data_IF_625319572664
#
_entry.id   IF_625319572664
#
_cell.length_a   1.000
_cell.length_b   1.000
_cell.length_c   1.000
_cell.angle_alpha   90.00
_cell.angle_beta   90.00
_cell.angle_gamma   90.00
#
_symmetry.space_group_name_H-M   'P 1'
#
loop_
_entity.id
_entity.type
_entity.pdbx_description
1 polymer ?
2 non-polymer ?
3 water ?
#
# COMPACT_ATOMS: atom_id res chain seq x y z
N UNK A 6 -27.05 -6.59 27.55
CA UNK A 6 -26.25 -5.37 27.47
C UNK A 6 -26.80 -4.30 28.43
N UNK A 7 -27.54 -4.74 29.46
CA UNK A 7 -27.92 -3.87 30.56
C UNK A 7 -27.71 -4.61 31.87
N UNK A 8 -27.45 -3.85 32.93
CA UNK A 8 -27.47 -4.39 34.29
C UNK A 8 -28.77 -3.90 34.95
N UNK A 9 -29.28 -4.72 35.86
CA UNK A 9 -30.53 -4.41 36.55
C UNK A 9 -30.34 -4.24 38.04
N UNK A 10 -29.17 -4.56 38.57
CA UNK A 10 -28.80 -4.33 39.97
C UNK A 10 -27.46 -3.62 40.01
N UNK A 11 -27.13 -2.94 41.11
CA UNK A 11 -25.78 -2.37 41.28
C UNK A 11 -24.70 -3.44 41.10
N UNK A 12 -23.70 -3.11 40.29
CA UNK A 12 -22.72 -4.10 39.86
C UNK A 12 -21.32 -3.49 39.91
N UNK A 13 -20.33 -4.18 40.46
CA UNK A 13 -18.97 -3.63 40.49
C UNK A 13 -18.46 -3.31 39.09
N UNK A 14 -17.76 -2.17 38.97
CA UNK A 14 -17.17 -1.79 37.68
C UNK A 14 -16.35 -2.93 37.10
N UNK A 15 -15.50 -3.58 37.92
CA UNK A 15 -14.60 -4.59 37.36
C UNK A 15 -15.33 -5.87 36.94
N UNK A 16 -16.55 -6.08 37.42
CA UNK A 16 -17.31 -7.22 36.93
C UNK A 16 -17.75 -7.03 35.48
N UNK A 17 -17.98 -5.79 35.06
CA UNK A 17 -18.42 -5.51 33.70
C UNK A 17 -17.24 -5.28 32.77
N UNK A 18 -16.26 -4.49 33.20
CA UNK A 18 -15.10 -4.08 32.38
C UNK A 18 -13.92 -4.96 32.81
N UNK A 19 -13.72 -6.04 32.06
CA UNK A 19 -12.84 -7.12 32.51
C UNK A 19 -11.36 -6.81 32.33
N UNK A 20 -11.01 -5.85 31.47
CA UNK A 20 -9.63 -5.36 31.36
C UNK A 20 -9.38 -4.37 32.48
N UNK A 21 -8.39 -4.62 33.32
CA UNK A 21 -8.17 -3.77 34.50
C UNK A 21 -7.91 -2.33 34.08
N UNK A 22 -7.18 -2.13 32.97
CA UNK A 22 -6.89 -0.79 32.53
C UNK A 22 -8.15 -0.06 32.08
N UNK A 23 -9.07 -0.76 31.41
CA UNK A 23 -10.33 -0.13 31.02
C UNK A 23 -11.25 0.06 32.21
N UNK A 24 -11.24 -0.84 33.17
CA UNK A 24 -12.01 -0.63 34.40
C UNK A 24 -11.55 0.64 35.09
N UNK A 25 -10.26 0.90 35.11
CA UNK A 25 -9.77 2.14 35.71
C UNK A 25 -10.23 3.34 34.92
N UNK A 26 -10.25 3.25 33.59
CA UNK A 26 -10.81 4.29 32.75
C UNK A 26 -12.24 4.63 33.12
N UNK A 27 -13.08 3.62 33.33
CA UNK A 27 -14.48 3.87 33.66
C UNK A 27 -14.59 4.44 35.07
N UNK A 28 -13.81 3.91 36.02
CA UNK A 28 -13.80 4.45 37.37
C UNK A 28 -13.51 5.95 37.36
N UNK A 29 -12.48 6.36 36.62
CA UNK A 29 -12.14 7.77 36.54
C UNK A 29 -13.22 8.57 35.82
N UNK A 30 -13.80 8.01 34.75
CA UNK A 30 -14.85 8.68 34.01
C UNK A 30 -16.05 8.99 34.91
N UNK A 31 -16.44 8.03 35.73
CA UNK A 31 -17.55 8.20 36.67
C UNK A 31 -17.14 8.77 38.03
N UNK A 32 -15.88 9.16 38.21
CA UNK A 32 -15.43 9.79 39.46
C UNK A 32 -15.73 8.91 40.66
N UNK A 33 -15.53 7.60 40.50
CA UNK A 33 -15.62 6.64 41.58
C UNK A 33 -14.25 6.46 42.24
N UNK A 34 -14.25 5.86 43.44
CA UNK A 34 -13.01 5.69 44.18
C UNK A 34 -12.26 4.41 43.82
N UNK A 35 -12.98 3.34 43.47
CA UNK A 35 -12.33 2.05 43.22
C UNK A 35 -13.05 1.32 42.10
N UNK A 36 -12.31 0.48 41.39
CA UNK A 36 -12.93 -0.35 40.36
C UNK A 36 -13.85 -1.40 40.96
N UNK A 37 -13.80 -1.60 42.28
CA UNK A 37 -14.77 -2.47 42.94
C UNK A 37 -16.08 -1.76 43.26
N UNK A 38 -16.17 -0.44 43.05
CA UNK A 38 -17.39 0.27 43.39
C UNK A 38 -18.52 -0.19 42.47
N UNK A 39 -19.71 -0.34 43.05
CA UNK A 39 -20.88 -0.72 42.29
C UNK A 39 -21.41 0.47 41.52
N UNK A 40 -21.83 0.23 40.28
CA UNK A 40 -22.47 1.22 39.43
C UNK A 40 -23.86 0.71 39.02
N UNK A 41 -24.73 1.64 38.64
CA UNK A 41 -26.05 1.33 38.12
C UNK A 41 -26.11 1.56 36.62
N UNK A 42 -27.11 0.97 35.97
CA UNK A 42 -27.31 1.24 34.56
C UNK A 42 -27.56 2.72 34.31
N UNK A 43 -28.29 3.41 35.21
CA UNK A 43 -28.46 4.85 35.05
C UNK A 43 -27.10 5.54 34.93
N UNK A 44 -26.14 5.14 35.78
CA UNK A 44 -24.79 5.72 35.69
C UNK A 44 -24.11 5.34 34.38
N UNK A 45 -24.24 4.10 33.94
CA UNK A 45 -23.64 3.71 32.67
C UNK A 45 -24.24 4.47 31.50
N UNK A 46 -25.55 4.73 31.58
CA UNK A 46 -26.23 5.49 30.54
C UNK A 46 -25.73 6.94 30.46
N UNK A 47 -25.13 7.47 31.53
CA UNK A 47 -24.68 8.86 31.52
C UNK A 47 -23.36 9.07 30.79
N UNK A 48 -22.70 7.99 30.38
CA UNK A 48 -21.40 8.11 29.70
C UNK A 48 -21.61 8.45 28.24
N UNK A 49 -21.24 9.67 27.85
CA UNK A 49 -21.28 10.12 26.46
C UNK A 49 -19.92 10.11 25.77
N UNK A 50 -18.83 10.22 26.52
CA UNK A 50 -17.51 10.37 25.94
C UNK A 50 -16.52 9.65 26.82
N UNK A 51 -15.63 8.88 26.22
CA UNK A 51 -14.50 8.24 26.89
C UNK A 51 -13.23 8.72 26.21
N UNK A 52 -12.31 9.25 27.02
CA UNK A 52 -10.97 9.64 26.57
C UNK A 52 -9.98 8.72 27.29
N UNK A 53 -9.36 7.83 26.54
CA UNK A 53 -8.50 6.83 27.13
C UNK A 53 -7.39 6.47 26.15
N UNK A 54 -6.66 7.48 25.71
CA UNK A 54 -5.50 7.25 24.87
C UNK A 54 -4.33 6.78 25.71
N UNK A 55 -3.45 5.99 25.10
CA UNK A 55 -2.21 5.58 25.74
C UNK A 55 -2.45 5.04 27.15
N UNK A 56 -3.47 4.20 27.27
CA UNK A 56 -3.95 3.73 28.56
C UNK A 56 -3.72 2.24 28.79
N UNK A 57 -2.92 1.58 27.93
CA UNK A 57 -2.55 0.18 28.12
C UNK A 57 -3.75 -0.77 28.09
N UNK A 58 -4.77 -0.40 27.36
CA UNK A 58 -6.01 -1.18 27.24
C UNK A 58 -5.82 -2.26 26.16
N UNK A 59 -6.06 -3.51 26.53
CA UNK A 59 -6.12 -4.64 25.60
C UNK A 59 -7.52 -4.92 25.06
N UNK A 60 -8.53 -4.77 25.89
CA UNK A 60 -9.92 -5.08 25.52
C UNK A 60 -10.88 -4.06 26.09
N UNK A 61 -11.86 -3.66 25.29
CA UNK A 61 -12.94 -2.82 25.79
C UNK A 61 -14.21 -3.61 26.11
N UNK A 62 -14.08 -4.89 26.40
CA UNK A 62 -15.24 -5.66 26.87
C UNK A 62 -15.91 -4.95 28.03
N UNK A 63 -17.25 -4.83 27.95
CA UNK A 63 -18.03 -4.08 28.89
C UNK A 63 -18.58 -2.81 28.33
N UNK A 64 -17.92 -2.28 27.29
CA UNK A 64 -18.41 -1.06 26.66
C UNK A 64 -19.78 -1.27 26.05
N UNK A 65 -20.18 -2.54 25.80
CA UNK A 65 -21.49 -2.82 25.25
C UNK A 65 -22.59 -2.29 26.15
N UNK A 66 -22.30 -2.09 27.45
CA UNK A 66 -23.29 -1.61 28.40
C UNK A 66 -23.45 -0.08 28.43
N UNK A 67 -22.79 0.65 27.51
CA UNK A 67 -22.80 2.10 27.45
C UNK A 67 -23.55 2.54 26.20
N UNK A 68 -24.88 2.51 26.19
CA UNK A 68 -25.59 2.72 24.90
C UNK A 68 -25.48 4.10 24.35
N UNK A 69 -25.16 5.08 25.17
CA UNK A 69 -25.18 6.48 24.76
C UNK A 69 -23.82 7.06 24.44
N UNK A 70 -22.78 6.24 24.35
CA UNK A 70 -21.47 6.77 24.06
C UNK A 70 -21.45 7.29 22.62
N UNK A 71 -20.99 8.54 22.46
CA UNK A 71 -20.91 9.19 21.19
C UNK A 71 -19.49 9.47 20.73
N UNK A 72 -18.53 9.61 21.65
CA UNK A 72 -17.14 9.89 21.28
C UNK A 72 -16.24 8.93 22.03
N UNK A 73 -15.34 8.27 21.32
CA UNK A 73 -14.43 7.30 21.91
C UNK A 73 -13.03 7.60 21.40
N UNK A 74 -12.15 7.95 22.29
CA UNK A 74 -10.75 8.23 21.97
C UNK A 74 -9.89 7.16 22.60
N UNK A 75 -9.35 6.28 21.78
CA UNK A 75 -8.64 5.06 22.23
C UNK A 75 -7.34 4.90 21.47
N UNK A 76 -6.71 6.04 21.12
CA UNK A 76 -5.45 5.94 20.39
C UNK A 76 -4.36 5.38 21.25
N UNK A 77 -3.46 4.60 20.67
CA UNK A 77 -2.26 4.19 21.40
C UNK A 77 -2.49 3.18 22.50
N UNK A 78 -3.38 2.23 22.26
CA UNK A 78 -3.61 1.09 23.16
C UNK A 78 -3.14 -0.18 22.47
N UNK A 79 -3.69 -1.32 22.84
CA UNK A 79 -3.27 -2.63 22.41
C UNK A 79 -4.43 -3.37 21.78
N UNK A 80 -5.41 -2.63 21.26
CA UNK A 80 -6.64 -3.25 20.78
C UNK A 80 -6.45 -4.01 19.48
N UNK A 81 -7.05 -5.18 19.42
CA UNK A 81 -7.22 -5.90 18.15
C UNK A 81 -8.68 -6.18 17.81
N UNK A 82 -9.59 -6.13 18.78
CA UNK A 82 -10.96 -6.66 18.67
C UNK A 82 -11.92 -5.51 18.95
N UNK A 83 -12.65 -5.08 17.92
CA UNK A 83 -13.65 -4.02 18.09
C UNK A 83 -15.06 -4.58 18.14
N UNK A 84 -15.24 -5.90 18.23
CA UNK A 84 -16.58 -6.44 18.34
C UNK A 84 -17.41 -5.79 19.46
N UNK A 85 -16.85 -5.44 20.62
CA UNK A 85 -17.67 -4.78 21.64
C UNK A 85 -18.28 -3.45 21.20
N UNK A 86 -17.78 -2.83 20.14
CA UNK A 86 -18.34 -1.57 19.64
C UNK A 86 -19.53 -1.78 18.74
N UNK A 87 -19.87 -3.01 18.37
CA UNK A 87 -20.70 -3.22 17.17
C UNK A 87 -22.10 -2.64 17.32
N UNK A 88 -22.63 -2.57 18.53
CA UNK A 88 -24.00 -2.08 18.75
C UNK A 88 -24.07 -0.76 19.50
N UNK A 89 -23.01 0.03 19.44
CA UNK A 89 -22.97 1.38 19.98
C UNK A 89 -23.54 2.32 18.90
N UNK A 90 -24.89 2.39 18.89
CA UNK A 90 -25.62 2.96 17.77
C UNK A 90 -25.40 4.45 17.67
N UNK A 91 -25.05 5.09 18.79
CA UNK A 91 -24.88 6.53 18.81
C UNK A 91 -23.44 6.95 18.64
N UNK A 92 -22.52 6.03 18.34
CA UNK A 92 -21.11 6.41 18.20
C UNK A 92 -20.94 7.31 17.00
N UNK A 93 -20.35 8.49 17.20
CA UNK A 93 -20.13 9.45 16.14
C UNK A 93 -18.66 9.71 15.83
N UNK A 94 -17.78 9.59 16.83
CA UNK A 94 -16.34 9.82 16.70
C UNK A 94 -15.63 8.63 17.28
N UNK A 95 -14.75 8.01 16.50
CA UNK A 95 -14.04 6.82 16.91
C UNK A 95 -12.59 6.96 16.51
N UNK A 96 -11.72 7.09 17.49
CA UNK A 96 -10.28 7.26 17.24
C UNK A 96 -9.53 6.06 17.80
N UNK A 97 -8.88 5.32 16.91
CA UNK A 97 -8.20 4.06 17.18
C UNK A 97 -6.79 4.03 16.61
N UNK A 98 -6.15 5.18 16.46
CA UNK A 98 -4.80 5.21 15.91
C UNK A 98 -3.86 4.40 16.80
N UNK A 99 -2.81 3.80 16.21
CA UNK A 99 -1.79 3.10 16.97
C UNK A 99 -2.36 1.98 17.83
N UNK A 100 -3.17 1.17 17.24
CA UNK A 100 -3.62 -0.13 17.77
C UNK A 100 -3.26 -1.18 16.73
N UNK A 101 -3.87 -2.36 16.80
CA UNK A 101 -3.69 -3.43 15.84
C UNK A 101 -5.04 -3.92 15.35
N UNK A 102 -5.93 -2.97 15.04
CA UNK A 102 -7.28 -3.25 14.58
C UNK A 102 -7.22 -3.38 13.07
N UNK A 103 -7.30 -4.60 12.59
CA UNK A 103 -7.32 -4.89 11.16
C UNK A 103 -8.67 -5.38 10.68
N UNK A 104 -9.41 -6.09 11.51
CA UNK A 104 -10.73 -6.61 11.15
C UNK A 104 -11.76 -5.52 11.42
N UNK A 105 -12.35 -4.98 10.35
CA UNK A 105 -13.30 -3.88 10.43
C UNK A 105 -14.77 -4.31 10.34
N UNK A 106 -15.06 -5.61 10.45
CA UNK A 106 -16.42 -6.06 10.28
C UNK A 106 -17.36 -5.39 11.26
N UNK A 107 -16.91 -5.16 12.49
CA UNK A 107 -17.80 -4.64 13.52
C UNK A 107 -18.15 -3.18 13.38
N UNK A 108 -17.64 -2.48 12.35
CA UNK A 108 -18.09 -1.13 12.11
C UNK A 108 -19.38 -1.10 11.30
N UNK A 109 -19.83 -2.25 10.80
CA UNK A 109 -20.85 -2.30 9.74
C UNK A 109 -22.12 -1.53 10.10
N UNK A 110 -22.56 -1.61 11.35
CA UNK A 110 -23.83 -1.02 11.75
C UNK A 110 -23.69 0.31 12.51
N UNK A 111 -22.53 0.94 12.44
CA UNK A 111 -22.31 2.21 13.13
C UNK A 111 -22.72 3.34 12.18
N UNK A 112 -24.03 3.48 12.00
CA UNK A 112 -24.56 4.33 10.92
C UNK A 112 -24.59 5.82 11.29
N UNK A 113 -24.23 6.18 12.52
CA UNK A 113 -24.08 7.55 12.93
C UNK A 113 -22.62 7.98 12.99
N UNK A 114 -21.69 7.11 12.63
CA UNK A 114 -20.28 7.47 12.71
C UNK A 114 -19.94 8.55 11.68
N UNK A 115 -19.34 9.64 12.16
CA UNK A 115 -18.95 10.76 11.31
C UNK A 115 -17.45 10.88 11.14
N UNK A 116 -16.67 10.50 12.14
CA UNK A 116 -15.24 10.64 12.10
C UNK A 116 -14.63 9.34 12.57
N UNK A 117 -13.75 8.79 11.77
CA UNK A 117 -13.08 7.51 12.03
C UNK A 117 -11.59 7.63 11.78
N UNK A 118 -10.79 7.25 12.79
CA UNK A 118 -9.34 7.36 12.68
C UNK A 118 -8.71 6.01 13.00
N UNK A 119 -7.98 5.44 12.05
CA UNK A 119 -7.40 4.12 12.10
C UNK A 119 -5.95 4.17 11.62
N UNK A 120 -5.23 5.22 11.94
CA UNK A 120 -3.86 5.36 11.46
C UNK A 120 -2.95 4.39 12.20
N UNK A 121 -1.87 3.93 11.55
CA UNK A 121 -0.89 3.06 12.23
C UNK A 121 -1.53 1.81 12.86
N UNK A 122 -2.34 1.10 12.08
CA UNK A 122 -2.96 -0.17 12.51
C UNK A 122 -2.51 -1.38 11.67
N UNK A 123 -1.61 -1.22 10.72
CA UNK A 123 -1.20 -2.31 9.83
C UNK A 123 -2.30 -2.76 8.88
N UNK A 124 -3.25 -1.86 8.56
CA UNK A 124 -4.38 -2.21 7.73
C UNK A 124 -4.01 -2.28 6.26
N UNK A 125 -4.47 -3.32 5.57
CA UNK A 125 -4.46 -3.34 4.11
C UNK A 125 -5.86 -3.27 3.49
N UNK A 126 -6.79 -4.06 3.99
CA UNK A 126 -8.10 -4.25 3.38
C UNK A 126 -9.11 -3.31 4.06
N UNK A 127 -9.56 -2.31 3.29
CA UNK A 127 -10.50 -1.33 3.79
C UNK A 127 -11.90 -1.53 3.20
N UNK A 128 -12.16 -2.70 2.61
CA UNK A 128 -13.47 -2.87 1.98
C UNK A 128 -14.63 -2.81 2.96
N UNK A 129 -14.40 -3.08 4.24
CA UNK A 129 -15.47 -2.94 5.24
C UNK A 129 -16.01 -1.53 5.40
N UNK A 130 -15.32 -0.53 4.87
CA UNK A 130 -15.81 0.84 4.93
C UNK A 130 -17.00 1.09 4.01
N UNK A 131 -17.36 0.14 3.15
CA UNK A 131 -18.54 0.27 2.28
C UNK A 131 -19.78 0.52 3.10
N UNK A 132 -19.79 0.10 4.36
CA UNK A 132 -20.97 0.20 5.19
C UNK A 132 -21.10 1.54 5.89
N UNK A 133 -20.16 2.47 5.66
CA UNK A 133 -20.18 3.77 6.33
C UNK A 133 -20.22 4.92 5.32
N UNK A 134 -21.23 4.94 4.41
CA UNK A 134 -21.24 6.00 3.39
C UNK A 134 -21.49 7.39 3.94
N UNK A 135 -21.89 7.54 5.21
CA UNK A 135 -22.15 8.83 5.81
C UNK A 135 -20.90 9.48 6.40
N UNK A 136 -19.74 8.81 6.37
CA UNK A 136 -18.57 9.35 7.02
C UNK A 136 -18.19 10.70 6.48
N UNK A 137 -17.77 11.59 7.37
CA UNK A 137 -17.33 12.94 7.00
C UNK A 137 -15.82 13.14 7.10
N UNK A 138 -15.16 12.47 8.04
CA UNK A 138 -13.70 12.49 8.11
C UNK A 138 -13.18 11.08 8.32
N UNK A 139 -12.12 10.75 7.63
CA UNK A 139 -11.51 9.42 7.65
C UNK A 139 -10.01 9.54 7.61
N UNK A 140 -9.34 9.00 8.62
CA UNK A 140 -7.90 9.06 8.72
C UNK A 140 -7.30 7.66 8.67
N UNK A 141 -6.55 7.36 7.60
CA UNK A 141 -5.98 6.04 7.34
C UNK A 141 -4.48 6.13 7.08
N UNK A 142 -3.82 7.19 7.52
CA UNK A 142 -2.40 7.33 7.25
C UNK A 142 -1.60 6.24 7.93
N UNK A 143 -0.42 5.94 7.37
CA UNK A 143 0.53 5.00 7.93
C UNK A 143 -0.03 3.60 8.10
N UNK A 144 -0.46 3.02 6.98
CA UNK A 144 -0.97 1.67 6.91
C UNK A 144 -0.30 0.99 5.73
N UNK A 145 -0.94 -0.08 5.22
CA UNK A 145 -0.41 -0.88 4.09
C UNK A 145 -1.45 -0.97 3.00
N UNK A 146 -2.18 0.13 2.77
CA UNK A 146 -3.28 0.13 1.82
C UNK A 146 -2.76 0.28 0.40
N UNK A 147 -3.29 -0.55 -0.51
CA UNK A 147 -3.07 -0.35 -1.94
C UNK A 147 -4.35 -0.07 -2.72
N UNK A 148 -5.47 -0.58 -2.29
CA UNK A 148 -6.72 -0.57 -3.04
C UNK A 148 -7.74 0.28 -2.32
N UNK A 149 -8.06 1.44 -2.90
CA UNK A 149 -9.01 2.37 -2.34
C UNK A 149 -10.31 2.42 -3.13
N UNK A 150 -10.63 1.39 -3.91
CA UNK A 150 -11.87 1.33 -4.69
C UNK A 150 -13.11 1.69 -3.86
N UNK A 151 -13.20 1.17 -2.61
CA UNK A 151 -14.37 1.41 -1.77
C UNK A 151 -14.62 2.89 -1.51
N UNK A 152 -13.60 3.74 -1.59
CA UNK A 152 -13.81 5.13 -1.19
C UNK A 152 -14.70 5.91 -2.17
N UNK A 153 -14.92 5.41 -3.35
CA UNK A 153 -15.82 6.09 -4.29
C UNK A 153 -17.23 6.18 -3.74
N UNK A 154 -17.58 5.34 -2.75
CA UNK A 154 -18.89 5.39 -2.14
C UNK A 154 -19.00 6.40 -1.01
N UNK A 155 -17.88 6.98 -0.56
CA UNK A 155 -17.88 7.84 0.63
C UNK A 155 -17.98 9.30 0.20
N UNK A 156 -19.18 9.62 -0.33
CA UNK A 156 -19.42 10.92 -0.97
C UNK A 156 -19.78 12.03 0.02
N UNK A 157 -19.76 11.75 1.33
CA UNK A 157 -19.90 12.80 2.34
C UNK A 157 -18.57 13.21 2.96
N UNK A 158 -17.45 12.58 2.57
CA UNK A 158 -16.17 12.94 3.17
C UNK A 158 -15.79 14.36 2.79
N UNK A 159 -15.43 15.15 3.78
CA UNK A 159 -14.76 16.42 3.56
C UNK A 159 -13.29 16.37 3.92
N UNK A 160 -12.86 15.34 4.67
CA UNK A 160 -11.47 15.21 5.12
C UNK A 160 -11.05 13.75 4.98
N UNK A 161 -9.96 13.53 4.26
CA UNK A 161 -9.46 12.19 3.99
C UNK A 161 -7.94 12.18 4.05
N UNK A 162 -7.38 11.35 4.91
CA UNK A 162 -5.94 11.12 4.97
C UNK A 162 -5.60 9.70 4.58
N UNK A 163 -4.75 9.57 3.55
CA UNK A 163 -4.25 8.29 3.07
C UNK A 163 -2.73 8.33 3.01
N UNK A 164 -2.09 9.29 3.67
CA UNK A 164 -0.63 9.44 3.57
C UNK A 164 0.07 8.20 4.05
N UNK A 165 1.27 7.95 3.53
CA UNK A 165 2.10 6.84 4.01
C UNK A 165 1.38 5.49 3.86
N UNK A 166 0.99 5.19 2.62
CA UNK A 166 0.42 3.90 2.22
C UNK A 166 1.16 3.50 0.94
N UNK A 167 0.56 2.61 0.18
CA UNK A 167 1.15 2.07 -1.03
C UNK A 167 0.24 2.23 -2.23
N UNK A 168 -0.41 3.41 -2.32
CA UNK A 168 -1.42 3.67 -3.31
C UNK A 168 -0.82 4.26 -4.57
N UNK A 169 -1.14 3.66 -5.72
CA UNK A 169 -0.88 4.27 -7.00
C UNK A 169 -2.15 4.68 -7.74
N UNK A 170 -3.26 4.02 -7.50
CA UNK A 170 -4.49 4.23 -8.26
C UNK A 170 -5.45 5.08 -7.42
N UNK A 171 -5.51 6.36 -7.72
CA UNK A 171 -6.40 7.30 -7.04
C UNK A 171 -7.69 7.60 -7.83
N UNK A 172 -7.96 6.89 -8.91
CA UNK A 172 -9.21 7.08 -9.66
C UNK A 172 -10.44 6.97 -8.76
N UNK A 173 -10.47 6.13 -7.72
CA UNK A 173 -11.67 6.08 -6.85
C UNK A 173 -11.99 7.42 -6.18
N UNK A 174 -11.07 8.36 -6.13
CA UNK A 174 -11.35 9.65 -5.51
C UNK A 174 -12.03 10.64 -6.44
N UNK A 175 -12.09 10.37 -7.74
CA UNK A 175 -12.39 11.40 -8.72
C UNK A 175 -13.73 12.08 -8.50
N UNK A 176 -14.70 11.34 -8.03
CA UNK A 176 -16.05 11.91 -7.83
C UNK A 176 -16.33 12.44 -6.44
N UNK A 177 -15.31 12.52 -5.58
CA UNK A 177 -15.47 12.95 -4.18
C UNK A 177 -15.33 14.47 -4.09
N UNK A 178 -16.26 15.17 -4.76
CA UNK A 178 -16.12 16.63 -4.86
C UNK A 178 -16.35 17.35 -3.53
N UNK A 179 -16.95 16.70 -2.52
CA UNK A 179 -17.04 17.34 -1.21
C UNK A 179 -15.71 17.48 -0.50
N UNK A 180 -14.65 16.83 -0.99
CA UNK A 180 -13.40 16.86 -0.26
C UNK A 180 -12.85 18.28 -0.18
N UNK A 181 -12.45 18.67 1.03
CA UNK A 181 -11.79 19.93 1.34
C UNK A 181 -10.36 19.72 1.83
N UNK A 182 -10.04 18.59 2.45
CA UNK A 182 -8.71 18.34 3.01
C UNK A 182 -8.30 16.93 2.60
N UNK A 183 -7.26 16.83 1.81
CA UNK A 183 -6.83 15.56 1.24
C UNK A 183 -5.33 15.38 1.38
N UNK A 184 -4.92 14.30 2.09
CA UNK A 184 -3.52 14.05 2.43
C UNK A 184 -3.11 12.77 1.73
N UNK A 185 -2.19 12.89 0.74
CA UNK A 185 -1.77 11.79 -0.09
C UNK A 185 -0.25 11.66 -0.15
N UNK A 186 0.49 12.32 0.71
CA UNK A 186 1.95 12.22 0.69
C UNK A 186 2.42 10.78 0.93
N UNK A 187 3.63 10.47 0.45
CA UNK A 187 4.26 9.18 0.75
C UNK A 187 3.41 8.00 0.28
N UNK A 188 3.01 8.04 -0.99
CA UNK A 188 2.37 6.92 -1.68
C UNK A 188 3.17 6.63 -2.94
N UNK A 189 2.56 6.03 -3.94
CA UNK A 189 3.20 5.61 -5.19
C UNK A 189 2.49 6.31 -6.36
N UNK A 190 2.09 7.57 -6.16
CA UNK A 190 1.24 8.30 -7.12
C UNK A 190 2.11 8.98 -8.17
N UNK A 191 1.86 8.65 -9.45
CA UNK A 191 2.49 9.34 -10.56
C UNK A 191 1.51 10.11 -11.44
N UNK A 192 0.20 9.97 -11.23
CA UNK A 192 -0.79 10.48 -12.19
C UNK A 192 -1.90 11.21 -11.44
N UNK A 193 -1.97 12.51 -11.61
CA UNK A 193 -2.94 13.31 -10.84
C UNK A 193 -4.27 13.53 -11.53
N UNK A 194 -4.51 12.91 -12.69
CA UNK A 194 -5.73 13.23 -13.44
C UNK A 194 -6.99 13.02 -12.61
N UNK A 195 -6.98 12.01 -11.73
CA UNK A 195 -8.16 11.71 -10.92
C UNK A 195 -8.59 12.87 -10.04
N UNK A 196 -7.68 13.80 -9.75
CA UNK A 196 -7.98 14.89 -8.84
C UNK A 196 -8.58 16.11 -9.53
N UNK A 197 -8.72 16.12 -10.84
CA UNK A 197 -8.99 17.35 -11.56
C UNK A 197 -10.28 18.02 -11.18
N UNK A 198 -11.28 17.26 -10.74
CA UNK A 198 -12.57 17.81 -10.42
C UNK A 198 -12.76 18.21 -9.00
N UNK A 199 -11.72 18.17 -8.16
CA UNK A 199 -11.90 18.39 -6.71
C UNK A 199 -11.77 19.88 -6.42
N UNK A 200 -12.79 20.62 -6.90
CA UNK A 200 -12.69 22.06 -6.91
C UNK A 200 -12.89 22.72 -5.54
N UNK A 201 -13.27 21.96 -4.52
CA UNK A 201 -13.49 22.50 -3.19
C UNK A 201 -12.31 22.27 -2.26
N UNK A 202 -11.22 21.70 -2.75
CA UNK A 202 -10.06 21.48 -1.88
C UNK A 202 -9.54 22.79 -1.31
N UNK A 203 -9.25 22.78 0.00
CA UNK A 203 -8.56 23.83 0.72
C UNK A 203 -7.13 23.41 1.10
N UNK A 204 -6.93 22.15 1.42
CA UNK A 204 -5.65 21.62 1.85
C UNK A 204 -5.40 20.35 1.04
N UNK A 205 -4.20 20.25 0.46
CA UNK A 205 -3.79 19.14 -0.35
C UNK A 205 -2.31 18.88 -0.12
N UNK A 206 -1.96 17.62 0.15
CA UNK A 206 -0.56 17.23 0.29
C UNK A 206 -0.25 16.07 -0.64
N UNK A 207 0.85 16.23 -1.43
CA UNK A 207 1.27 15.27 -2.45
C UNK A 207 2.76 14.99 -2.39
N UNK A 208 3.41 15.28 -1.27
CA UNK A 208 4.86 15.19 -1.12
C UNK A 208 5.35 13.74 -1.27
N UNK A 209 6.58 13.57 -1.75
CA UNK A 209 7.37 12.38 -1.47
C UNK A 209 6.74 11.09 -1.99
N UNK A 210 6.40 11.06 -3.29
CA UNK A 210 5.97 9.84 -3.95
C UNK A 210 7.13 8.98 -4.37
N UNK A 211 6.95 7.68 -4.32
CA UNK A 211 7.92 6.71 -4.82
C UNK A 211 7.22 5.76 -5.77
N UNK A 212 7.64 5.75 -7.02
CA UNK A 212 6.97 5.04 -8.09
C UNK A 212 7.98 4.08 -8.67
N UNK A 213 7.56 2.85 -8.92
CA UNK A 213 8.42 1.77 -9.37
C UNK A 213 7.90 1.19 -10.66
N UNK A 214 8.68 1.30 -11.73
CA UNK A 214 8.32 0.67 -12.98
C UNK A 214 8.62 -0.83 -12.94
N UNK A 215 7.92 -1.57 -13.80
CA UNK A 215 8.27 -2.97 -14.02
C UNK A 215 9.65 -3.06 -14.67
N UNK A 216 10.44 -4.06 -14.30
CA UNK A 216 11.78 -4.17 -14.89
C UNK A 216 11.76 -4.33 -16.40
N UNK A 217 12.81 -3.81 -17.02
CA UNK A 217 13.09 -3.99 -18.45
C UNK A 217 14.56 -4.36 -18.60
N UNK A 218 14.93 -4.85 -19.78
CA UNK A 218 16.32 -5.21 -19.99
C UNK A 218 17.18 -3.97 -20.07
N UNK A 219 18.39 -4.03 -19.50
CA UNK A 219 19.40 -3.03 -19.78
C UNK A 219 19.73 -3.04 -21.26
N UNK A 220 19.89 -1.84 -21.83
CA UNK A 220 20.42 -1.67 -23.18
C UNK A 220 21.34 -0.46 -23.16
N UNK A 221 22.21 -0.39 -24.18
CA UNK A 221 23.15 0.71 -24.28
C UNK A 221 22.43 2.05 -24.43
N UNK A 222 21.30 2.08 -25.15
CA UNK A 222 20.47 3.29 -25.25
C UNK A 222 19.05 2.96 -24.88
N UNK A 223 18.61 3.51 -23.77
CA UNK A 223 17.33 3.22 -23.20
C UNK A 223 16.41 4.43 -23.40
N UNK A 224 15.17 4.16 -23.75
CA UNK A 224 14.16 5.20 -23.94
C UNK A 224 12.94 4.77 -23.15
N UNK A 225 12.60 5.52 -22.09
CA UNK A 225 11.54 5.18 -21.17
C UNK A 225 10.52 6.30 -21.16
N UNK A 226 9.24 6.03 -21.37
CA UNK A 226 8.24 7.10 -21.33
C UNK A 226 8.18 7.77 -19.98
N UNK A 227 8.03 9.10 -20.00
CA UNK A 227 7.71 9.85 -18.78
C UNK A 227 6.22 9.67 -18.47
N UNK A 228 5.93 8.98 -17.36
CA UNK A 228 4.58 8.65 -16.97
C UNK A 228 4.02 9.55 -15.87
N UNK A 229 4.72 10.62 -15.52
CA UNK A 229 4.32 11.52 -14.45
C UNK A 229 3.40 12.62 -15.00
N UNK A 230 2.15 12.63 -14.55
CA UNK A 230 1.12 13.47 -15.13
C UNK A 230 0.44 14.39 -14.14
N UNK A 231 0.26 15.62 -14.57
CA UNK A 231 -0.49 16.65 -13.89
C UNK A 231 -2.00 16.38 -13.96
N UNK A 232 -2.79 17.21 -13.26
CA UNK A 232 -4.23 16.98 -13.22
C UNK A 232 -4.86 17.06 -14.60
N UNK A 233 -4.26 17.82 -15.52
CA UNK A 233 -4.77 17.91 -16.89
C UNK A 233 -4.13 16.91 -17.84
N UNK A 234 -3.31 16.00 -17.33
CA UNK A 234 -2.66 15.01 -18.17
C UNK A 234 -1.36 15.47 -18.83
N UNK A 235 -1.01 16.74 -18.71
CA UNK A 235 0.32 17.18 -19.18
C UNK A 235 1.42 16.50 -18.36
N UNK A 236 2.55 16.30 -19.00
CA UNK A 236 3.65 15.59 -18.36
C UNK A 236 4.52 16.54 -17.54
N UNK A 237 4.90 16.08 -16.37
CA UNK A 237 5.80 16.82 -15.47
C UNK A 237 7.23 16.65 -15.97
N UNK A 238 7.88 17.74 -16.30
CA UNK A 238 9.28 17.68 -16.73
C UNK A 238 10.15 17.21 -15.56
N UNK A 239 11.06 16.26 -15.76
CA UNK A 239 11.91 15.81 -14.63
C UNK A 239 12.76 16.96 -14.10
N UNK A 240 12.92 16.98 -12.79
CA UNK A 240 13.79 17.92 -12.10
C UNK A 240 15.25 17.52 -12.21
N UNK A 241 15.56 16.23 -12.13
CA UNK A 241 16.89 15.69 -12.32
C UNK A 241 16.78 14.24 -12.74
N UNK A 242 17.71 13.78 -13.57
CA UNK A 242 17.70 12.42 -14.12
C UNK A 242 19.02 11.75 -13.76
N UNK A 243 18.93 10.51 -13.32
CA UNK A 243 20.12 9.77 -12.96
C UNK A 243 20.99 9.42 -14.16
N UNK A 244 22.24 9.06 -13.88
CA UNK A 244 23.11 8.41 -14.87
C UNK A 244 23.21 9.25 -16.15
N UNK A 245 23.31 10.57 -15.99
CA UNK A 245 23.57 11.49 -17.10
C UNK A 245 22.48 11.45 -18.15
N UNK A 246 21.29 10.98 -17.80
CA UNK A 246 20.19 10.89 -18.73
C UNK A 246 19.66 12.25 -19.13
N UNK A 247 18.85 12.25 -20.18
CA UNK A 247 18.30 13.46 -20.79
C UNK A 247 16.81 13.33 -20.94
N UNK A 248 16.11 14.47 -21.05
CA UNK A 248 14.66 14.49 -21.28
C UNK A 248 14.38 14.99 -22.68
N UNK A 249 13.58 14.23 -23.43
CA UNK A 249 13.06 14.70 -24.72
C UNK A 249 11.59 14.30 -24.75
N UNK A 250 10.72 15.22 -24.33
CA UNK A 250 9.30 14.94 -24.21
C UNK A 250 8.83 14.12 -25.40
N UNK A 251 8.11 13.01 -25.19
CA UNK A 251 7.60 12.48 -23.92
C UNK A 251 8.46 11.46 -23.21
N UNK A 252 9.73 11.38 -23.52
CA UNK A 252 10.58 10.26 -23.05
C UNK A 252 11.75 10.74 -22.23
N UNK A 253 12.19 9.87 -21.32
CA UNK A 253 13.49 9.99 -20.63
C UNK A 253 14.45 9.05 -21.30
N UNK A 254 15.70 9.47 -21.50
CA UNK A 254 16.66 8.77 -22.33
C UNK A 254 17.98 8.61 -21.60
N UNK A 255 18.59 7.44 -21.67
CA UNK A 255 19.87 7.18 -21.06
C UNK A 255 20.81 6.49 -22.03
N UNK A 256 22.10 6.80 -21.91
CA UNK A 256 23.19 6.09 -22.54
C UNK A 256 23.92 5.35 -21.41
N UNK A 257 23.88 4.03 -21.47
CA UNK A 257 24.38 3.15 -20.39
C UNK A 257 25.38 2.16 -20.98
N UNK A 258 26.58 2.60 -21.25
CA UNK A 258 27.58 1.70 -21.84
C UNK A 258 27.99 0.57 -20.94
N UNK A 259 27.86 0.71 -19.63
CA UNK A 259 28.08 -0.40 -18.71
C UNK A 259 26.76 -0.75 -18.06
N UNK A 260 26.57 -2.04 -17.78
CA UNK A 260 25.37 -2.45 -17.08
C UNK A 260 25.26 -1.77 -15.73
N UNK A 261 24.05 -1.36 -15.40
CA UNK A 261 23.67 -0.94 -14.07
C UNK A 261 22.24 -1.41 -13.81
N UNK A 262 21.94 -1.74 -12.58
CA UNK A 262 20.68 -2.44 -12.33
C UNK A 262 19.51 -1.53 -12.07
N UNK A 263 19.70 -0.20 -12.12
CA UNK A 263 18.53 0.68 -12.07
C UNK A 263 18.93 2.07 -12.53
N UNK A 264 17.96 2.78 -13.11
CA UNK A 264 18.09 4.23 -13.33
C UNK A 264 16.83 4.84 -12.74
N UNK A 265 16.81 6.18 -12.64
CA UNK A 265 15.67 6.84 -12.01
C UNK A 265 15.62 8.30 -12.46
N UNK A 266 14.51 8.96 -12.15
CA UNK A 266 14.38 10.39 -12.32
C UNK A 266 13.50 10.91 -11.20
N UNK A 267 13.74 12.15 -10.83
CA UNK A 267 13.00 12.86 -9.78
C UNK A 267 12.18 13.96 -10.43
N UNK A 268 10.97 14.18 -9.91
CA UNK A 268 10.04 15.18 -10.46
C UNK A 268 9.55 16.09 -9.37
N UNK A 269 9.18 17.30 -9.78
CA UNK A 269 8.70 18.34 -8.87
C UNK A 269 7.75 19.22 -9.66
N UNK A 270 6.56 19.40 -9.12
CA UNK A 270 5.56 20.22 -9.80
C UNK A 270 4.71 20.92 -8.75
N UNK A 271 4.74 22.25 -8.64
CA UNK A 271 3.72 22.98 -7.85
C UNK A 271 2.37 22.82 -8.54
N UNK A 272 1.37 22.41 -7.79
CA UNK A 272 0.03 22.02 -8.28
C UNK A 272 -0.99 22.95 -7.64
N UNK A 273 -2.04 23.31 -8.37
CA UNK A 273 -3.17 24.01 -7.82
C UNK A 273 -4.40 23.20 -8.19
N UNK A 274 -5.20 22.83 -7.20
CA UNK A 274 -6.46 22.11 -7.41
C UNK A 274 -7.47 22.75 -6.50
N UNK A 275 -8.56 23.22 -7.06
CA UNK A 275 -9.57 23.91 -6.25
C UNK A 275 -8.93 25.17 -5.68
N UNK A 276 -9.02 25.33 -4.35
CA UNK A 276 -8.39 26.44 -3.66
C UNK A 276 -7.06 26.03 -3.00
N UNK A 277 -6.59 24.83 -3.26
CA UNK A 277 -5.41 24.31 -2.57
C UNK A 277 -4.16 24.36 -3.45
N UNK A 278 -3.03 24.62 -2.85
CA UNK A 278 -1.74 24.54 -3.51
C UNK A 278 -0.94 23.44 -2.84
N UNK A 279 -0.20 22.68 -3.64
CA UNK A 279 0.57 21.55 -3.13
C UNK A 279 1.82 21.40 -3.96
N UNK A 280 2.76 20.70 -3.44
CA UNK A 280 4.00 20.35 -4.15
C UNK A 280 3.98 18.86 -4.42
N UNK A 281 3.80 18.49 -5.66
CA UNK A 281 3.76 17.08 -6.11
C UNK A 281 5.19 16.75 -6.49
N UNK A 282 5.84 15.86 -5.75
CA UNK A 282 7.25 15.54 -6.02
C UNK A 282 7.53 14.12 -5.63
N UNK A 283 8.56 13.56 -6.27
CA UNK A 283 8.91 12.19 -5.98
C UNK A 283 9.92 11.64 -6.98
N UNK A 284 10.00 10.31 -7.00
CA UNK A 284 10.97 9.57 -7.80
C UNK A 284 10.27 8.48 -8.57
N UNK A 285 10.69 8.30 -9.84
CA UNK A 285 10.36 7.12 -10.65
C UNK A 285 11.63 6.29 -10.78
N UNK A 286 11.55 5.02 -10.37
CA UNK A 286 12.68 4.08 -10.42
C UNK A 286 12.41 3.05 -11.50
N UNK A 287 13.39 2.86 -12.36
CA UNK A 287 13.36 1.85 -13.43
C UNK A 287 14.37 0.73 -13.19
N UNK A 288 13.94 -0.43 -12.69
CA UNK A 288 14.87 -1.57 -12.58
C UNK A 288 15.27 -2.09 -13.94
N UNK A 289 16.55 -2.47 -14.04
CA UNK A 289 17.14 -3.00 -15.27
C UNK A 289 17.70 -4.41 -15.04
N UNK A 290 17.39 -5.30 -15.98
CA UNK A 290 17.90 -6.68 -15.92
C UNK A 290 19.14 -6.81 -16.80
N UNK A 291 20.14 -7.55 -16.30
CA UNK A 291 21.37 -7.83 -17.01
C UNK A 291 21.17 -9.09 -17.85
N UNK A 292 21.14 -8.93 -19.15
CA UNK A 292 20.70 -10.02 -20.03
C UNK A 292 21.76 -10.24 -21.09
N UNK A 293 22.07 -11.51 -21.32
CA UNK A 293 23.03 -11.92 -22.36
C UNK A 293 22.39 -12.99 -23.22
N UNK A 294 23.09 -13.34 -24.30
CA UNK A 294 22.55 -14.25 -25.31
C UNK A 294 23.34 -15.56 -25.30
N UNK A 295 22.62 -16.67 -25.17
CA UNK A 295 23.19 -17.99 -25.44
C UNK A 295 22.89 -18.29 -26.92
N UNK A 296 23.94 -18.56 -27.70
CA UNK A 296 23.83 -19.02 -29.08
C UNK A 296 24.00 -20.52 -29.07
N UNK A 297 23.03 -21.21 -29.67
CA UNK A 297 23.05 -22.66 -29.78
C UNK A 297 23.41 -22.99 -31.22
N UNK A 298 24.64 -23.46 -31.44
CA UNK A 298 25.16 -23.74 -32.78
C UNK A 298 24.87 -25.20 -33.14
N UNK A 299 24.19 -25.39 -34.26
CA UNK A 299 23.94 -26.70 -34.83
C UNK A 299 24.53 -26.68 -36.24
N UNK A 300 25.66 -27.37 -36.40
CA UNK A 300 26.36 -27.45 -37.71
C UNK A 300 26.74 -26.09 -38.29
N UNK A 301 27.18 -25.16 -37.47
CA UNK A 301 27.81 -23.96 -37.93
C UNK A 301 26.92 -22.75 -38.04
N UNK A 302 25.62 -22.88 -37.67
CA UNK A 302 24.73 -21.75 -37.60
C UNK A 302 23.91 -21.89 -36.32
N UNK A 303 23.22 -20.86 -35.93
CA UNK A 303 22.79 -20.72 -34.55
C UNK A 303 21.34 -20.28 -34.41
N UNK A 304 20.68 -20.78 -33.35
CA UNK A 304 19.49 -20.13 -32.79
C UNK A 304 19.97 -19.41 -31.53
N UNK A 305 19.21 -18.41 -31.11
CA UNK A 305 19.63 -17.56 -30.00
C UNK A 305 18.54 -17.35 -28.97
N UNK A 306 18.96 -17.31 -27.73
CA UNK A 306 18.04 -17.09 -26.59
C UNK A 306 18.65 -16.07 -25.64
N UNK A 307 17.83 -15.12 -25.17
CA UNK A 307 18.27 -14.18 -24.13
C UNK A 307 17.95 -14.71 -22.75
N UNK A 308 18.92 -14.60 -21.84
CA UNK A 308 18.77 -15.11 -20.48
C UNK A 308 19.39 -14.11 -19.51
N UNK A 309 18.70 -13.85 -18.40
CA UNK A 309 19.25 -12.98 -17.36
C UNK A 309 20.46 -13.60 -16.68
N UNK A 310 21.53 -12.84 -16.57
CA UNK A 310 22.75 -13.26 -15.92
C UNK A 310 22.46 -13.85 -14.54
N UNK A 311 23.12 -14.99 -14.28
CA UNK A 311 23.06 -15.62 -12.96
C UNK A 311 21.87 -16.51 -12.74
N UNK A 312 20.91 -16.56 -13.67
CA UNK A 312 19.69 -17.32 -13.56
C UNK A 312 19.78 -18.63 -14.35
N UNK A 313 18.85 -19.52 -14.08
CA UNK A 313 18.87 -20.86 -14.68
C UNK A 313 18.47 -20.80 -16.15
N UNK A 314 19.26 -21.48 -16.98
CA UNK A 314 18.96 -21.63 -18.39
C UNK A 314 18.13 -22.89 -18.57
N UNK A 315 17.00 -22.77 -19.24
CA UNK A 315 16.20 -23.93 -19.59
C UNK A 315 16.67 -24.39 -20.97
N UNK A 316 17.12 -25.65 -21.06
CA UNK A 316 17.63 -26.15 -22.31
C UNK A 316 16.57 -26.03 -23.40
N UNK A 317 16.98 -25.73 -24.64
CA UNK A 317 16.03 -25.74 -25.74
C UNK A 317 15.49 -27.13 -26.03
N UNK A 318 14.32 -27.18 -26.66
CA UNK A 318 13.88 -28.43 -27.24
C UNK A 318 15.01 -28.98 -28.11
N UNK A 319 15.42 -30.22 -27.94
CA UNK A 319 16.70 -30.66 -28.49
C UNK A 319 16.62 -30.89 -29.98
N UNK A 320 17.74 -30.79 -30.67
CA UNK A 320 17.71 -31.00 -32.12
C UNK A 320 17.55 -32.46 -32.44
N UNK A 321 17.00 -32.73 -33.61
CA UNK A 321 16.80 -34.10 -34.09
C UNK A 321 17.41 -34.25 -35.47
N UNK A 322 18.11 -35.37 -35.66
CA UNK A 322 18.72 -35.79 -36.93
C UNK A 322 18.59 -37.31 -37.09
N UNK A 323 17.93 -37.75 -38.18
CA UNK A 323 17.66 -39.18 -38.37
C UNK A 323 18.95 -39.98 -38.38
N UNK A 324 18.96 -41.12 -37.67
CA UNK A 324 20.15 -41.94 -37.60
C UNK A 324 21.20 -41.47 -36.62
N UNK A 325 20.89 -40.46 -35.84
CA UNK A 325 21.79 -39.95 -34.81
C UNK A 325 20.97 -39.75 -33.54
N UNK A 326 21.68 -39.69 -32.43
CA UNK A 326 21.08 -39.41 -31.12
C UNK A 326 21.75 -38.14 -30.62
N UNK A 327 20.95 -37.15 -30.22
CA UNK A 327 21.52 -35.95 -29.60
C UNK A 327 22.22 -36.32 -28.30
N UNK A 328 23.47 -35.90 -28.14
CA UNK A 328 24.23 -36.20 -26.93
C UNK A 328 24.15 -35.08 -25.90
N UNK A 329 24.41 -33.83 -26.30
CA UNK A 329 24.36 -32.72 -25.37
C UNK A 329 24.92 -31.47 -26.02
N UNK A 330 24.90 -30.39 -25.22
CA UNK A 330 25.41 -29.09 -25.63
C UNK A 330 26.78 -28.87 -24.99
N UNK A 331 27.79 -28.63 -25.82
CA UNK A 331 29.18 -28.51 -25.36
C UNK A 331 29.75 -27.13 -25.58
N UNK A 332 30.79 -26.80 -24.77
CA UNK A 332 31.38 -25.45 -24.89
C UNK A 332 32.32 -25.31 -26.08
N UNK A 333 32.62 -26.37 -26.80
CA UNK A 333 33.36 -26.33 -28.04
C UNK A 333 32.70 -27.26 -29.03
N UNK A 334 33.03 -27.09 -30.32
CA UNK A 334 32.45 -27.93 -31.36
C UNK A 334 32.87 -29.39 -31.22
N UNK A 335 34.18 -29.62 -30.95
CA UNK A 335 34.74 -30.97 -30.81
C UNK A 335 35.71 -30.97 -29.63
N UNK A 336 35.20 -30.64 -28.46
CA UNK A 336 35.98 -30.58 -27.24
C UNK A 336 35.20 -29.91 -26.12
N UNK A 337 35.90 -29.26 -25.21
CA UNK A 337 35.24 -28.50 -24.19
C UNK A 337 34.63 -29.39 -23.14
N UNK A 338 33.54 -28.93 -22.55
CA UNK A 338 32.78 -29.75 -21.62
C UNK A 338 31.29 -29.61 -21.89
N UNK A 339 30.54 -30.59 -21.40
CA UNK A 339 29.08 -30.59 -21.57
C UNK A 339 28.46 -29.63 -20.56
N UNK A 340 27.60 -28.71 -21.07
CA UNK A 340 26.85 -27.83 -20.18
C UNK A 340 25.80 -28.60 -19.43
N UNK A 341 25.72 -28.36 -18.12
CA UNK A 341 24.69 -28.95 -17.26
C UNK A 341 23.68 -27.84 -16.94
N UNK A 342 22.49 -27.93 -17.54
CA UNK A 342 21.52 -26.85 -17.39
C UNK A 342 20.90 -26.82 -16.00
N UNK A 343 20.98 -27.92 -15.28
CA UNK A 343 20.44 -27.97 -13.91
C UNK A 343 21.33 -27.20 -12.94
N UNK A 344 22.65 -27.18 -13.18
CA UNK A 344 23.59 -26.66 -12.20
C UNK A 344 24.41 -25.48 -12.67
N UNK A 345 24.54 -25.26 -13.98
CA UNK A 345 25.43 -24.22 -14.51
C UNK A 345 24.57 -23.07 -14.99
N UNK A 346 24.43 -22.02 -14.16
CA UNK A 346 23.54 -20.94 -14.43
C UNK A 346 24.17 -19.94 -15.39
N UNK A 347 23.35 -18.98 -15.86
CA UNK A 347 23.75 -18.10 -16.95
C UNK A 347 24.99 -17.27 -16.62
N UNK A 348 25.93 -17.25 -17.56
CA UNK A 348 27.15 -16.48 -17.43
C UNK A 348 26.84 -14.99 -17.59
N UNK A 349 27.77 -14.17 -17.06
CA UNK A 349 27.69 -12.73 -17.24
C UNK A 349 28.27 -12.25 -18.55
N UNK A 350 28.08 -13.02 -19.63
CA UNK A 350 28.52 -12.63 -20.96
C UNK A 350 27.80 -13.51 -21.97
N UNK A 351 27.75 -13.05 -23.23
CA UNK A 351 27.29 -13.90 -24.33
C UNK A 351 28.20 -15.10 -24.47
N UNK A 352 27.65 -16.25 -24.86
CA UNK A 352 28.49 -17.40 -25.19
C UNK A 352 27.71 -18.34 -26.09
N UNK A 353 28.49 -19.23 -26.71
CA UNK A 353 27.98 -20.24 -27.67
C UNK A 353 28.15 -21.63 -27.11
N UNK A 354 27.11 -22.45 -27.34
CA UNK A 354 27.16 -23.87 -27.07
C UNK A 354 26.93 -24.61 -28.37
N UNK A 355 27.52 -25.81 -28.48
CA UNK A 355 27.56 -26.57 -29.73
C UNK A 355 26.84 -27.90 -29.58
N UNK A 356 25.94 -28.19 -30.51
CA UNK A 356 25.26 -29.48 -30.47
C UNK A 356 26.22 -30.61 -30.82
N UNK A 357 26.22 -31.65 -30.00
CA UNK A 357 26.99 -32.86 -30.27
C UNK A 357 26.05 -34.03 -30.33
N UNK A 358 26.21 -34.86 -31.36
CA UNK A 358 25.42 -36.05 -31.60
C UNK A 358 26.33 -37.26 -31.44
N UNK A 359 25.69 -38.40 -31.29
CA UNK A 359 26.40 -39.69 -31.22
C UNK A 359 25.61 -40.72 -32.03
N UNK A 360 26.27 -41.85 -32.28
CA UNK A 360 25.64 -42.89 -33.05
C UNK A 360 24.47 -43.51 -32.30
N UNK A 361 23.50 -44.03 -33.06
CA UNK A 361 22.46 -44.89 -32.48
C UNK A 361 23.09 -46.19 -31.98
X LIG B 1 -2.45 15.53 9.68
X LIG B 1 -1.54 16.52 9.19
X LIG B 1 -3.87 15.88 9.26
X LIG B 1 -4.75 16.19 10.36
X LIG B 1 -4.37 14.66 8.51
X LIG B 1 -4.36 13.61 9.43
X LIG B 1 -2.41 15.47 10.65
X LIG B 1 -2.22 14.66 9.33
X LIG B 1 -0.76 16.28 9.42
X LIG B 1 -3.83 16.69 8.72
X LIG B 1 -4.82 15.49 10.83
X LIG B 1 -3.79 14.49 7.76
X LIG B 1 -5.26 14.83 8.17
X LIG B 1 -3.61 13.20 9.35
X LIG C 1 -22.77 -7.91 34.86
X LIG C 1 -24.03 -8.32 34.38
X LIG C 1 -21.67 -8.64 34.10
X LIG C 1 -21.68 -9.99 34.50
X LIG C 1 -21.91 -8.49 32.61
X LIG C 1 -20.80 -8.97 31.88
X LIG C 1 -22.64 -6.96 34.76
X LIG C 1 -22.67 -8.12 35.81
X LIG C 1 -24.11 -9.15 34.51
X LIG C 1 -20.82 -8.23 34.31
X LIG C 1 -21.34 -10.03 35.29
X LIG C 1 -22.72 -8.98 32.38
X LIG C 1 -22.09 -7.55 32.41
X LIG C 1 -20.20 -8.37 31.89
X LIG D 1 -7.76 25.74 -10.47
X LIG D 1 -8.48 26.14 -9.31
X LIG D 1 -7.36 24.28 -10.53
X LIG D 1 -8.39 23.42 -10.10
X LIG D 1 -6.96 23.90 -11.96
X LIG D 1 -7.63 22.70 -12.31
X LIG D 1 -8.29 25.93 -11.27
X LIG D 1 -6.94 26.26 -10.55
X LIG D 1 -7.99 25.99 -8.64
X LIG D 1 -6.60 24.21 -9.92
X LIG D 1 -8.15 22.62 -10.27
X LIG D 1 -7.19 24.63 -12.55
X LIG D 1 -6.00 23.80 -12.00
X LIG D 1 -7.62 22.62 -13.15
#
# INVERSE_FOLDING_TARGET
GPLGSETITVPTPIKQIFSDDAFAETIKDNLKKKSVTDAVTQNELNSIDQIIANNSDIKSVQGIQYLPNVTKLFLNGNKLTDIKPLANLKNLGWLFLDENKVKDLSSLKDLKKLKSLSLEHNGISDINGLVHLPQLESLYLGNNKITDITVLSRLTKLDTLSLEDNQISDIVPLAGLTKLQNLYLSKNHISDLRALAGLKNLDVLELFSQECLNKPINHQSNLVVPNTVKNTDGSLVTPEIISDDGDYEKPNVKWHLPEFTNEVSFIFYQPVTIGKAKARFHGRVTQPLKEVYTVSYDVDGTEIKTKVEAGTRITAPKPPTKQGYVFKGWYTEKNGGHEWNFNTDYMSGNDFTLYAVFKAET
GOL C1 O1 C2 O2 C3 O3 H11 H12 HO1 H2 HO2 H31 H32 HO3
GOL C1 O1 C2 O2 C3 O3 H11 H12 HO1 H2 HO2 H31 H32 HO3
GOL C1 O1 C2 O2 C3 O3 H11 H12 HO1 H2 HO2 H31 H32 HO3
#
